data_IF_914816413911
#
_entry.id   IF_914816413911
#
_cell.length_a   1.000
_cell.length_b   1.000
_cell.length_c   1.000
_cell.angle_alpha   90.00
_cell.angle_beta   90.00
_cell.angle_gamma   90.00
#
_symmetry.space_group_name_H-M   'P 1'
#
loop_
_entity.id
_entity.type
_entity.pdbx_description
1 polymer ?
#
# COMPACT_ATOMS: atom_id res chain seq x y z
N UNK A 1 34.60 6.56 2.40
CA UNK A 1 34.38 6.94 1.20
C UNK A 1 33.46 5.70 0.38
N UNK A 2 32.61 6.59 -0.41
CA UNK A 2 31.58 5.24 -0.96
C UNK A 2 31.91 4.76 -2.26
N UNK A 3 31.55 3.79 -2.66
CA UNK A 3 31.61 2.72 -3.91
C UNK A 3 31.25 3.63 -4.59
N UNK A 4 31.71 4.27 -5.92
CA UNK A 4 31.23 5.25 -7.27
C UNK A 4 30.15 4.09 -7.55
N UNK A 5 30.26 3.32 -7.88
CA UNK A 5 28.88 2.52 -8.20
C UNK A 5 27.69 2.46 -7.24
N UNK A 6 27.70 2.24 -6.45
CA UNK A 6 26.83 2.44 -5.11
C UNK A 6 25.86 3.84 -4.86
N UNK A 7 26.79 4.84 -5.34
CA UNK A 7 26.63 6.03 -5.40
C UNK A 7 25.58 6.71 -6.77
N UNK A 8 25.84 6.42 -8.04
CA UNK A 8 25.29 6.09 -9.36
C UNK A 8 24.15 5.63 -9.34
N UNK A 9 23.88 4.26 -8.29
CA UNK A 9 23.35 3.41 -8.38
C UNK A 9 21.76 4.14 -7.74
N UNK A 10 22.07 4.48 -6.38
CA UNK A 10 21.25 5.46 -5.44
C UNK A 10 20.96 6.67 -5.83
N UNK A 11 21.46 7.50 -6.60
CA UNK A 11 21.59 8.82 -7.41
C UNK A 11 19.89 8.21 -8.08
N UNK A 12 20.78 6.90 -8.90
CA UNK A 12 19.31 6.53 -10.33
C UNK A 12 17.85 6.61 -9.20
N UNK A 13 17.85 5.57 -8.62
CA UNK A 13 16.44 5.84 -8.02
C UNK A 13 15.90 6.59 -7.06
N UNK A 14 17.05 7.50 -6.84
CA UNK A 14 15.83 9.09 -6.35
C UNK A 14 16.02 9.52 -7.55
N UNK A 15 16.65 9.62 -8.41
CA UNK A 15 16.15 10.66 -9.64
C UNK A 15 14.88 10.23 -10.00
N UNK A 16 14.52 8.98 -10.35
CA UNK A 16 13.75 8.30 -10.89
C UNK A 16 12.14 8.45 -10.19
N UNK A 17 12.39 8.40 -9.20
CA UNK A 17 11.36 8.67 -7.80
C UNK A 17 10.71 9.89 -8.16
N UNK A 18 11.57 11.05 -8.22
CA UNK A 18 11.21 12.68 -7.87
C UNK A 18 10.78 12.63 -9.46
N UNK A 19 11.48 12.63 -10.49
CA UNK A 19 11.12 12.67 -11.70
C UNK A 19 9.37 12.36 -12.05
N UNK A 20 9.33 11.21 -11.43
CA UNK A 20 7.88 10.84 -11.54
C UNK A 20 6.96 11.14 -10.62
N UNK A 21 7.35 11.57 -9.86
CA UNK A 21 6.81 12.42 -8.49
C UNK A 21 6.17 13.63 -9.08
N UNK A 22 7.29 14.46 -9.30
CA UNK A 22 7.11 15.82 -10.33
C UNK A 22 6.33 16.00 -11.37
N UNK A 23 5.69 14.90 -11.58
CA UNK A 23 5.01 14.40 -13.10
C UNK A 23 3.48 13.85 -12.50
N UNK A 24 3.49 12.79 -11.73
CA UNK A 24 2.04 12.40 -11.35
C UNK A 24 2.15 12.91 -9.92
N UNK A 25 2.65 13.46 -8.87
CA UNK A 25 1.84 13.78 -7.78
C UNK A 25 3.33 14.86 -7.02
N UNK A 26 2.88 15.89 -7.31
CA UNK A 26 4.38 17.44 -6.92
C UNK A 26 3.71 17.70 -5.25
N UNK A 27 2.62 17.35 -5.17
CA UNK A 27 2.23 17.42 -3.35
C UNK A 27 3.36 16.84 -2.70
N UNK A 28 3.48 15.71 -2.93
CA UNK A 28 3.99 14.78 -2.47
C UNK A 28 5.67 15.01 -2.83
N UNK A 29 5.86 15.34 -3.72
CA UNK A 29 7.59 15.57 -4.33
C UNK A 29 7.97 16.94 -3.26
N UNK A 30 7.04 17.90 -2.80
CA UNK A 30 7.60 18.91 -2.20
C UNK A 30 7.53 18.69 -0.85
N UNK A 31 7.17 17.55 -0.09
CA UNK A 31 7.57 16.78 0.80
C UNK A 31 9.15 16.13 0.97
N UNK A 32 9.47 15.86 -0.09
CA UNK A 32 10.68 15.56 -0.48
C UNK A 32 11.56 16.33 0.70
N UNK A 33 12.56 16.14 1.56
CA UNK A 33 13.77 17.05 2.46
C UNK A 33 15.16 16.57 1.86
N UNK A 34 15.60 17.85 1.48
CA UNK A 34 17.23 17.85 1.39
C UNK A 34 17.96 16.53 2.23
N UNK A 35 18.91 16.07 1.68
CA UNK A 35 19.97 15.43 1.97
C UNK A 35 21.08 15.99 3.70
N UNK A 36 20.75 14.58 3.82
CA UNK A 36 21.90 14.94 5.49
C UNK A 36 23.16 15.21 5.24
N UNK A 37 23.66 15.27 6.01
CA UNK A 37 25.38 15.58 6.52
C UNK A 37 26.07 13.91 6.61
N UNK A 38 27.56 14.04 6.55
CA UNK A 38 27.74 12.81 7.02
C UNK A 38 27.97 13.07 8.47
N UNK A 39 27.99 14.39 9.24
CA UNK A 39 28.27 14.40 11.02
C UNK A 39 26.59 14.54 11.26
N UNK A 40 25.36 14.19 10.63
CA UNK A 40 23.96 13.69 10.73
C UNK A 40 24.44 12.39 11.08
N UNK A 41 24.56 11.69 10.18
CA UNK A 41 24.27 9.99 10.02
C UNK A 41 25.27 9.58 10.93
N UNK A 42 26.41 10.32 11.25
CA UNK A 42 27.66 9.94 12.65
C UNK A 42 26.95 10.08 14.05
N UNK A 43 25.88 11.54 14.24
CA UNK A 43 25.09 11.56 15.52
C UNK A 43 24.23 10.94 15.25
N UNK A 44 23.16 9.84 14.61
CA UNK A 44 22.07 9.04 14.10
C UNK A 44 23.12 7.45 14.54
N UNK A 45 23.92 7.32 14.53
CA UNK A 45 25.05 5.69 14.65
C UNK A 45 25.48 5.97 15.87
N UNK A 46 25.29 7.22 16.43
CA UNK A 46 26.27 7.20 18.24
C UNK A 46 25.16 7.36 18.92
N UNK A 47 24.02 8.09 18.55
CA UNK A 47 22.79 7.84 19.20
C UNK A 47 22.46 6.75 19.60
N UNK A 48 21.85 5.85 18.61
CA UNK A 48 21.24 4.92 18.65
C UNK A 48 22.30 3.66 18.67
N UNK A 49 23.43 3.87 18.66
CA UNK A 49 24.84 2.35 18.68
C UNK A 49 24.55 1.60 17.71
N UNK A 50 24.50 1.83 16.22
CA UNK A 50 24.26 1.10 15.14
C UNK A 50 24.53 1.59 14.51
N UNK A 51 25.10 1.01 13.37
CA UNK A 51 25.90 1.32 11.82
C UNK A 51 25.33 0.98 10.80
N UNK A 52 24.62 1.97 10.03
CA UNK A 52 23.69 2.60 8.73
C UNK A 52 24.70 1.37 7.69
N UNK A 53 23.83 0.67 7.07
CA UNK A 53 24.43 0.36 5.62
C UNK A 53 24.86 1.22 5.10
N UNK A 54 25.85 0.93 4.08
CA UNK A 54 26.45 1.92 3.08
C UNK A 54 25.57 2.48 2.15
N UNK A 55 24.30 1.87 1.86
CA UNK A 55 23.37 2.35 0.16
C UNK A 55 22.26 2.98 1.55
N UNK A 56 22.03 2.40 2.54
CA UNK A 56 21.31 3.45 3.74
C UNK A 56 21.77 4.96 3.76
N UNK A 57 22.93 4.60 4.21
CA UNK A 57 23.51 6.62 4.42
C UNK A 57 23.52 7.30 3.18
N UNK A 58 23.90 6.25 1.65
CA UNK A 58 23.27 6.90 0.75
C UNK A 58 22.38 7.28 0.22
N UNK A 59 21.61 6.73 0.22
CA UNK A 59 19.95 7.26 0.31
C UNK A 59 19.67 8.54 1.28
N UNK A 60 19.80 8.65 2.87
CA UNK A 60 19.47 9.58 2.91
C UNK A 60 20.37 10.95 2.85
N UNK A 61 21.52 10.50 2.20
CA UNK A 61 22.57 11.64 1.56
C UNK A 61 22.24 12.21 0.62
N UNK A 62 21.43 11.41 -0.47
CA UNK A 62 20.49 12.18 -1.29
C UNK A 62 19.19 12.73 -0.82
N UNK A 63 18.33 12.07 -0.08
CA UNK A 63 16.83 12.67 0.76
C UNK A 63 16.94 12.24 2.35
N UNK A 64 16.42 12.86 2.45
CA UNK A 64 16.53 12.88 4.20
C UNK A 64 15.03 12.50 4.32
N UNK A 65 13.98 11.41 3.97
CA UNK A 65 12.80 11.47 3.79
C UNK A 65 11.93 12.59 3.35
N UNK A 66 10.79 12.25 4.32
CA UNK A 66 9.55 13.39 3.78
C UNK A 66 9.05 14.10 5.21
N UNK A 67 8.91 15.90 5.11
CA UNK A 67 8.65 16.17 5.55
C UNK A 67 7.37 15.68 6.52
N UNK A 68 6.81 14.93 8.25
CA UNK A 68 6.16 14.63 8.71
C UNK A 68 5.52 15.56 9.69
N UNK A 69 4.21 15.93 9.30
CA UNK A 69 3.74 16.90 10.03
C UNK A 69 2.57 16.04 11.02
N UNK A 70 2.72 15.66 12.22
CA UNK A 70 2.62 14.93 13.01
C UNK A 70 1.21 15.45 13.67
N UNK A 71 1.11 16.50 13.83
CA UNK A 71 -0.01 17.61 14.31
C UNK A 71 -1.57 17.04 13.98
N UNK A 72 -1.62 16.61 15.07
CA UNK A 72 -2.90 16.61 15.52
C UNK A 72 -3.54 17.73 16.58
N UNK A 73 -2.51 19.03 16.20
CA UNK A 73 -2.56 20.15 16.52
C UNK A 73 -2.83 21.69 15.91
N UNK A 74 -3.85 21.67 15.11
CA UNK A 74 -4.71 22.45 14.93
C UNK A 74 -5.68 22.66 13.66
N UNK A 75 -7.21 23.09 14.14
CA UNK A 75 -8.41 23.00 13.66
C UNK A 75 -7.96 23.69 12.08
N UNK A 76 -8.08 23.12 11.27
CA UNK A 76 -8.34 23.58 9.63
C UNK A 76 -8.12 21.85 9.15
N UNK A 77 -8.99 21.48 8.78
CA UNK A 77 -9.24 20.63 7.95
C UNK A 77 -8.72 20.58 6.42
N UNK A 78 -7.46 20.29 6.41
CA UNK A 78 -6.41 19.89 5.10
C UNK A 78 -5.44 18.93 5.13
N UNK A 79 -5.55 18.05 4.45
CA UNK A 79 -4.73 17.45 4.04
C UNK A 79 -3.25 16.72 4.49
N UNK A 80 -3.49 16.26 5.95
CA UNK A 80 -2.27 16.33 6.23
C UNK A 80 -1.52 13.86 6.05
N UNK A 81 -2.36 13.61 5.73
CA UNK A 81 -2.29 12.20 5.88
C UNK A 81 -2.02 11.36 4.07
N UNK A 82 -2.04 11.97 3.35
CA UNK A 82 -1.81 11.60 2.18
C UNK A 82 -1.17 11.56 0.91
N UNK A 83 0.00 12.28 1.83
CA UNK A 83 1.18 12.61 0.71
C UNK A 83 2.30 11.34 1.07
N UNK A 84 2.42 10.23 1.81
CA UNK A 84 3.32 9.25 1.79
C UNK A 84 3.58 8.33 0.69
N UNK A 85 5.23 9.08 0.70
CA UNK A 85 6.20 9.00 -0.59
C UNK A 85 5.86 7.28 -1.36
N UNK A 86 5.56 6.28 -0.18
CA UNK A 86 5.06 4.26 -0.55
C UNK A 86 3.85 4.36 -0.56
N UNK A 87 3.01 5.66 -0.30
CA UNK A 87 2.06 5.19 -0.59
C UNK A 87 1.30 4.16 0.86
N UNK A 88 -0.42 4.03 0.26
CA UNK A 88 -1.54 2.94 0.75
C UNK A 88 -2.15 1.85 0.23
N UNK A 89 -3.42 2.48 1.33
CA UNK A 89 -4.69 1.47 0.78
C UNK A 89 -5.53 1.86 2.02
N UNK A 90 -6.77 1.90 1.75
CA UNK A 90 -8.07 2.37 2.76
C UNK A 90 -8.99 1.10 3.08
N UNK A 91 -9.50 0.89 3.33
CA UNK A 91 -10.89 -0.31 3.67
C UNK A 91 -10.94 -0.26 5.09
N UNK A 92 -12.71 0.05 4.52
CA UNK A 92 -13.43 0.80 5.98
C UNK A 92 -12.88 1.89 6.71
N UNK A 93 -12.27 1.22 8.08
CA UNK A 93 -12.00 2.43 8.84
C UNK A 93 -9.85 2.06 8.90
N UNK A 94 -9.51 0.91 8.26
CA UNK A 94 -8.48 0.80 8.69
C UNK A 94 -7.80 1.38 7.22
N UNK A 95 -6.79 2.27 7.63
CA UNK A 95 -6.11 3.55 6.85
C UNK A 95 -4.65 3.35 6.79
N UNK A 96 -3.81 2.60 5.87
CA UNK A 96 -2.38 2.84 5.65
C UNK A 96 -2.19 4.01 4.95
N UNK A 97 -1.16 5.05 5.19
CA UNK A 97 -0.14 6.00 4.46
C UNK A 97 1.05 6.21 4.44
N UNK A 98 2.38 5.44 4.19
CA UNK A 98 3.05 4.93 4.34
C UNK A 98 4.40 6.11 3.99
N UNK A 99 4.83 6.88 4.98
CA UNK A 99 5.83 8.02 5.04
C UNK A 99 7.04 7.34 4.93
N UNK A 100 8.66 8.42 4.72
CA UNK A 100 10.03 7.59 4.51
C UNK A 100 10.29 9.11 6.09
N UNK A 101 10.39 8.28 6.57
CA UNK A 101 11.21 9.06 7.83
C UNK A 101 12.52 10.02 7.74
N UNK A 102 12.54 11.31 8.30
CA UNK A 102 13.59 12.19 8.14
C UNK A 102 14.68 11.38 9.54
N UNK A 103 15.81 11.29 9.23
CA UNK A 103 16.61 10.96 10.30
C UNK A 103 16.34 11.48 11.79
N UNK A 104 15.99 12.01 12.22
CA UNK A 104 15.72 12.98 13.36
C UNK A 104 14.23 12.32 13.89
N UNK A 105 13.67 12.01 12.61
CA UNK A 105 12.20 10.98 13.50
C UNK A 105 13.08 9.53 13.45
N UNK A 106 14.00 9.05 12.58
CA UNK A 106 14.67 7.81 12.96
C UNK A 106 15.04 7.46 14.74
N UNK A 107 15.75 8.91 14.69
CA UNK A 107 16.16 8.82 16.44
C UNK A 107 14.65 8.53 17.43
N UNK A 108 14.15 10.08 17.23
CA UNK A 108 12.69 9.78 18.25
C UNK A 108 12.24 8.57 18.21
N UNK A 109 11.60 8.09 16.95
CA UNK A 109 10.74 6.81 17.21
C UNK A 109 11.17 5.84 17.78
N UNK A 110 13.03 5.19 17.41
CA UNK A 110 13.68 4.31 18.33
C UNK A 110 13.99 4.67 19.57
N UNK A 111 13.91 5.90 20.00
CA UNK A 111 13.85 6.36 21.51
C UNK A 111 12.47 5.55 22.55
N UNK A 112 11.32 6.06 21.52
CA UNK A 112 9.88 5.63 22.03
C UNK A 112 9.66 4.04 21.58
N UNK A 113 10.51 3.26 20.88
CA UNK A 113 10.19 2.09 21.10
C UNK A 113 10.87 1.51 22.28
N UNK A 114 12.54 1.79 22.63
CA UNK A 114 13.39 1.34 23.57
C UNK A 114 12.56 2.26 25.20
N UNK A 115 11.68 2.66 24.69
CA UNK A 115 11.49 3.36 26.27
C UNK A 115 9.67 2.63 27.00
N UNK A 116 9.27 2.37 25.38
CA UNK A 116 7.89 1.19 25.71
C UNK A 116 8.68 0.13 26.08
N UNK A 117 7.33 -1.09 27.00
CA UNK A 117 7.72 -2.28 26.90
C UNK A 117 8.26 -3.25 26.27
N UNK A 118 8.90 -2.71 24.98
CA UNK A 118 9.20 -3.98 23.80
C UNK A 118 10.79 -3.91 23.94
N UNK A 119 10.98 -4.75 25.10
CA UNK A 119 12.01 -5.07 25.70
C UNK A 119 13.06 -6.61 24.37
N UNK A 120 11.94 -6.72 23.16
CA UNK A 120 12.17 -7.88 22.43
C UNK A 120 12.86 -7.38 20.97
N UNK A 121 12.46 -6.11 20.49
CA UNK A 121 12.99 -5.74 19.31
C UNK A 121 14.92 -5.56 19.32
N UNK A 122 15.29 -6.05 18.58
CA UNK A 122 17.10 -6.02 18.42
C UNK A 122 17.06 -4.60 18.55
N UNK A 123 18.68 -4.59 18.92
CA UNK A 123 19.17 -3.45 19.14
C UNK A 123 19.60 -2.92 17.57
N UNK A 124 19.84 -3.43 17.19
CA UNK A 124 20.41 -2.86 15.49
C UNK A 124 19.15 -2.52 14.56
N UNK A 125 17.88 -2.67 15.04
CA UNK A 125 16.97 -2.43 14.60
C UNK A 125 16.72 -0.67 14.62
N UNK A 126 16.22 -0.58 13.15
CA UNK A 126 16.08 1.34 13.39
C UNK A 126 14.69 1.78 12.60
N UNK A 127 13.92 2.51 12.70
CA UNK A 127 12.49 2.73 11.98
C UNK A 127 12.39 3.62 10.99
N UNK A 128 12.60 3.00 9.48
CA UNK A 128 12.88 3.99 8.48
C UNK A 128 11.37 4.70 7.97
N UNK A 129 10.46 3.78 8.21
CA UNK A 129 9.36 4.36 7.23
C UNK A 129 8.10 3.97 8.52
N UNK A 130 6.90 4.85 8.75
CA UNK A 130 5.72 5.10 9.49
C UNK A 130 4.45 5.34 8.57
N UNK A 131 3.44 4.41 8.80
CA UNK A 131 1.89 5.02 8.51
C UNK A 131 1.62 5.97 9.58
N UNK A 132 1.17 7.36 8.87
CA UNK A 132 1.09 8.04 9.53
C UNK A 132 -0.86 8.24 10.24
N UNK A 133 -1.46 7.27 9.41
CA UNK A 133 -2.73 6.98 9.95
C UNK A 133 -3.50 6.88 11.22
N UNK A 134 -3.62 7.27 12.51
CA UNK A 134 -4.34 6.79 13.27
C UNK A 134 -4.77 5.52 13.63
N UNK A 135 -5.39 4.89 12.39
CA UNK A 135 -6.32 3.44 12.64
C UNK A 135 -5.44 1.94 12.03
N UNK A 136 -4.10 3.17 11.80
CA UNK A 136 -2.85 1.73 11.50
C UNK A 136 -1.76 2.21 12.01
N UNK A 137 -1.36 1.55 13.44
CA UNK A 137 0.34 1.74 13.31
C UNK A 137 1.06 0.68 12.45
N UNK A 138 1.16 0.83 10.56
CA UNK A 138 1.56 0.27 10.24
C UNK A 138 3.37 0.88 10.24
N UNK A 139 4.57 -0.31 10.69
CA UNK A 139 6.27 0.88 10.45
C UNK A 139 7.02 -0.56 9.99
N UNK A 140 8.22 0.18 9.12
CA UNK A 140 8.81 -0.44 8.75
C UNK A 140 10.53 -0.40 9.39
N UNK A 141 10.94 -1.27 9.17
CA UNK A 141 12.29 -1.68 10.37
C UNK A 141 13.70 -2.02 9.99
N UNK A 142 14.56 -1.13 9.38
CA UNK A 142 15.92 -1.59 8.91
C UNK A 142 16.78 -2.38 9.88
N UNK A 143 17.17 -3.68 9.65
CA UNK A 143 18.19 -4.14 10.65
C UNK A 143 19.40 -3.64 10.06
N UNK A 144 20.49 -3.19 10.70
CA UNK A 144 21.43 -2.65 10.89
C UNK A 144 22.36 -3.74 10.48
N UNK A 145 22.02 -4.55 10.66
CA UNK A 145 23.25 -5.81 11.10
C UNK A 145 23.31 -7.07 9.67
N UNK A 146 22.20 -7.20 9.25
CA UNK A 146 21.81 -7.84 8.04
C UNK A 146 21.53 -7.25 6.89
N UNK A 147 20.89 -6.05 7.09
CA UNK A 147 20.53 -5.06 5.72
C UNK A 147 19.33 -5.30 5.27
N UNK A 148 18.50 -6.30 5.99
CA UNK A 148 17.12 -6.41 5.63
C UNK A 148 16.17 -5.65 6.27
N UNK A 149 14.97 -5.23 5.43
CA UNK A 149 14.02 -4.61 6.07
C UNK A 149 12.52 -5.55 6.41
N UNK A 150 12.02 -4.94 6.98
CA UNK A 150 11.23 -5.78 8.01
C UNK A 150 9.80 -5.05 8.50
N UNK A 151 8.50 -5.48 8.09
CA UNK A 151 7.20 -4.76 8.62
C UNK A 151 6.78 -5.63 9.84
N UNK A 152 5.96 -4.96 11.18
CA UNK A 152 5.69 -6.20 12.02
C UNK A 152 4.61 -6.51 11.51
N UNK A 153 4.22 -7.41 12.16
CA UNK A 153 3.17 -8.50 12.35
C UNK A 153 2.70 -7.97 14.01
N UNK A 154 1.47 -7.06 14.22
CA UNK A 154 1.31 -6.87 15.92
C UNK A 154 0.73 -8.19 16.46
N UNK A 155 -0.28 -9.14 15.44
CA UNK A 155 -0.62 -9.94 16.33
C UNK A 155 0.11 -11.08 16.68
N UNK A 156 1.28 -11.22 16.05
CA UNK A 156 2.14 -12.13 16.28
C UNK A 156 3.59 -11.73 17.15
N UNK A 157 3.65 -10.58 17.02
CA UNK A 157 4.82 -10.59 17.43
C UNK A 157 6.23 -10.48 16.71
N UNK A 158 5.66 -10.82 15.15
CA UNK A 158 6.61 -11.51 14.31
C UNK A 158 7.45 -10.32 13.23
N UNK A 159 8.32 -10.37 12.78
CA UNK A 159 8.61 -9.32 12.12
C UNK A 159 8.85 -10.08 10.50
N UNK A 160 8.20 -9.65 9.32
CA UNK A 160 7.86 -10.20 8.07
C UNK A 160 9.00 -9.25 6.94
N UNK A 161 9.92 -10.24 6.27
CA UNK A 161 10.75 -9.14 5.85
C UNK A 161 10.11 -8.67 4.65
N UNK A 162 10.30 -7.42 4.32
CA UNK A 162 9.62 -6.70 3.18
C UNK A 162 10.45 -6.72 1.53
N UNK A 163 11.56 -7.91 1.63
CA UNK A 163 12.76 -7.63 0.41
C UNK A 163 12.64 -9.45 0.64
N UNK A 164 12.84 -9.83 -0.57
CA UNK A 164 13.10 -11.14 -0.78
C UNK A 164 14.75 -11.17 -0.33
N UNK A 165 15.01 -12.10 0.90
CA UNK A 165 16.43 -12.46 1.63
C UNK A 165 17.53 -12.64 0.62
N UNK A 166 16.95 -13.74 -0.54
CA UNK A 166 17.99 -14.25 -1.40
C UNK A 166 18.69 -13.06 -1.72
N UNK A 167 18.28 -11.55 -2.19
CA UNK A 167 18.64 -10.16 -2.74
C UNK A 167 19.39 -9.47 -1.82
N UNK A 168 19.24 -9.47 -0.29
CA UNK A 168 20.02 -8.43 0.25
C UNK A 168 21.67 -9.15 0.42
N UNK A 169 22.52 -7.81 0.32
CA UNK A 169 23.75 -8.44 0.66
C UNK A 169 24.50 -7.23 0.66
N UNK A 170 24.55 -6.77 1.97
CA UNK A 170 25.59 -6.07 2.53
C UNK A 170 27.33 -5.72 2.48
N UNK A 171 27.68 -7.34 2.12
CA UNK A 171 28.86 -7.66 2.04
C UNK A 171 29.39 -7.81 0.33
N UNK A 172 30.61 -7.02 0.30
CA UNK A 172 30.93 -7.68 -1.49
C UNK A 172 31.10 -5.91 -1.85
N UNK A 173 31.19 -6.16 -3.53
CA UNK A 173 31.24 -5.25 -4.15
C UNK A 173 30.32 -4.49 -4.80
N UNK A 174 28.87 -5.39 -4.85
CA UNK A 174 27.96 -5.20 -5.18
C UNK A 174 26.95 -5.22 -3.91
N UNK A 175 27.13 -4.03 -2.70
CA UNK A 175 26.30 -4.14 -1.74
C UNK A 175 24.49 -3.42 -2.22
N UNK A 176 24.02 -4.19 -1.44
CA UNK A 176 22.58 -3.41 -1.57
C UNK A 176 22.29 -4.32 -0.51
N UNK A 177 21.43 -3.04 0.36
CA UNK A 177 20.62 -3.27 1.33
C UNK A 177 18.83 -3.63 0.97
N UNK A 178 17.83 -4.21 1.82
CA UNK A 178 16.56 -4.19 1.51
C UNK A 178 15.82 -2.51 1.25
N UNK A 179 16.30 -1.52 1.99
CA UNK A 179 16.01 -0.19 1.72
C UNK A 179 16.13 0.36 0.52
N UNK A 180 17.40 0.22 -0.57
CA UNK A 180 17.43 -0.04 -2.16
C UNK A 180 16.81 -0.42 -2.43
N UNK A 181 16.56 -1.92 -2.65
CA UNK A 181 16.11 -2.71 -3.12
C UNK A 181 14.04 -2.39 -2.94
N UNK A 182 13.94 -2.01 -2.07
CA UNK A 182 12.32 -1.75 -1.53
C UNK A 182 12.19 -0.29 -2.63
N UNK A 183 12.46 0.61 -2.79
CA UNK A 183 12.69 1.69 -2.83
C UNK A 183 12.97 1.54 -4.47
N UNK A 184 13.95 0.68 -5.04
CA UNK A 184 14.27 0.56 -6.34
C UNK A 184 12.82 -0.34 -6.94
N UNK A 185 11.80 -1.25 -6.45
CA UNK A 185 10.78 -1.39 -6.57
C UNK A 185 9.90 -1.14 -7.03
N UNK A 186 9.49 -0.16 -5.91
CA UNK A 186 8.59 1.19 -5.85
C UNK A 186 8.73 1.91 -6.74
N UNK A 187 9.84 2.62 -7.08
CA UNK A 187 9.91 3.13 -8.35
C UNK A 187 9.32 2.32 -9.85
N UNK A 188 9.70 1.19 -9.59
CA UNK A 188 9.57 0.77 -10.90
C UNK A 188 7.91 0.44 -10.71
N UNK A 189 6.96 0.12 -9.88
CA UNK A 189 6.06 0.02 -9.91
C UNK A 189 5.17 1.36 -10.37
N UNK A 190 6.01 2.39 -9.92
CA UNK A 190 5.12 3.89 -10.36
C UNK A 190 5.55 3.85 -11.96
N UNK A 191 6.39 3.78 -11.99
CA UNK A 191 6.95 4.11 -13.35
C UNK A 191 6.17 3.19 -14.29
N UNK A 192 6.04 1.94 -14.55
CA UNK A 192 5.72 0.81 -15.18
C UNK A 192 3.54 1.26 -15.02
N UNK A 193 3.64 1.73 -14.21
CA UNK A 193 1.95 1.77 -13.70
C UNK A 193 1.32 0.61 -13.05
N UNK A 194 1.74 -0.38 -12.79
CA UNK A 194 1.13 -1.17 -11.28
C UNK A 194 0.58 -0.89 -10.10
N UNK A 195 1.13 0.26 -10.30
CA UNK A 195 0.31 1.59 -9.02
C UNK A 195 0.68 2.77 -9.38
N UNK A 196 -0.52 3.54 -9.00
CA UNK A 196 -0.71 4.97 -9.34
C UNK A 196 -1.46 5.80 -8.14
N UNK A 197 -1.22 7.03 -8.26
CA UNK A 197 -2.05 8.43 -7.48
C UNK A 197 -3.68 8.00 -8.27
N UNK A 198 -4.28 7.76 -6.86
CA UNK A 198 -5.77 7.91 -6.80
C UNK A 198 -6.61 8.70 -6.08
N UNK A 199 -7.83 9.03 -6.45
CA UNK A 199 -8.47 9.95 -5.44
C UNK A 199 -8.97 8.93 -4.59
N UNK A 200 -9.18 8.72 -3.43
CA UNK A 200 -10.03 8.38 -2.44
C UNK A 200 -11.00 8.80 -2.19
N UNK A 201 -12.49 8.32 -1.70
CA UNK A 201 -13.95 8.32 -1.35
C UNK A 201 -14.11 9.85 -1.14
N UNK A 202 -12.83 10.51 0.01
CA UNK A 202 -13.06 11.94 0.43
C UNK A 202 -12.00 13.00 -0.68
N UNK A 203 -12.64 12.62 -1.67
CA UNK A 203 -11.83 13.45 -3.14
C UNK A 203 -10.05 13.57 -2.96
N UNK A 204 -9.38 12.80 -2.38
CA UNK A 204 -7.86 13.05 -1.31
C UNK A 204 -6.94 12.14 -2.13
N UNK A 205 -6.41 12.79 -2.68
CA UNK A 205 -5.23 12.17 -4.06
C UNK A 205 -4.33 11.36 -2.52
N UNK A 206 -3.72 10.02 -3.28
CA UNK A 206 -2.87 8.90 -2.27
C UNK A 206 -2.00 8.17 -3.52
N UNK A 207 -0.58 7.53 -3.20
CA UNK A 207 -0.42 6.53 -3.79
C UNK A 207 -1.37 5.37 -3.20
N UNK A 208 -1.73 5.09 -4.46
CA UNK A 208 -2.16 3.34 -4.27
C UNK A 208 -1.52 2.54 -4.38
N UNK A 209 -1.56 1.55 -3.34
CA UNK A 209 -0.66 0.31 -3.85
C UNK A 209 -1.68 -1.19 -4.43
N UNK A 210 -2.93 -0.81 -4.60
CA UNK A 210 -3.53 -2.17 -5.21
C UNK A 210 -3.34 -1.99 -6.77
N UNK A 211 -2.82 -3.31 -7.14
CA UNK A 211 -2.28 -3.50 -8.80
C UNK A 211 -3.49 -2.70 -9.46
N UNK A 212 -2.82 -2.00 -10.30
CA UNK A 212 -3.39 -1.63 -11.98
C UNK A 212 -3.83 -2.54 -13.22
N UNK A 213 -2.37 -3.28 -13.09
CA UNK A 213 -2.33 -4.02 -14.61
C UNK A 213 -1.55 -5.48 -14.12
N UNK A 214 -2.38 -6.33 -15.26
CA UNK A 214 -2.15 -8.05 -15.15
C UNK A 214 -0.80 -8.22 -15.00
N UNK A 215 -0.56 -9.24 -14.22
CA UNK A 215 -1.74 -10.58 -13.38
C UNK A 215 -2.32 -10.16 -12.11
N UNK A 216 -2.20 -9.37 -11.56
CA UNK A 216 -2.44 -8.72 -10.16
C UNK A 216 -3.68 -7.93 -10.02
N UNK A 217 -4.43 -7.51 -11.17
CA UNK A 217 -5.47 -6.99 -11.29
C UNK A 217 -6.03 -7.38 -12.15
N UNK A 218 -7.52 -8.13 -11.84
CA UNK A 218 -8.29 -8.90 -13.53
C UNK A 218 -9.36 -7.35 -14.07
N UNK A 219 -9.50 -7.70 -14.84
CA UNK A 219 -10.31 -7.06 -15.64
C UNK A 219 -11.84 -7.74 -16.49
N UNK A 220 -13.18 -7.09 -16.49
CA UNK A 220 -14.08 -7.35 -17.11
C UNK A 220 -14.75 -6.64 -17.53
N UNK A 221 -15.60 -6.66 -18.77
CA UNK A 221 -16.79 -5.90 -18.89
C UNK A 221 -17.79 -6.55 -19.30
N UNK A 222 -19.07 -6.28 -18.21
CA UNK A 222 -20.57 -6.86 -18.59
C UNK A 222 -21.32 -6.02 -18.42
N UNK A 223 -22.02 -5.76 -19.25
CA UNK A 223 -23.26 -4.69 -19.82
C UNK A 223 -22.76 -2.93 -20.21
N UNK A 224 -21.69 -3.20 -20.75
CA UNK A 224 -20.74 -1.90 -20.63
C UNK A 224 -20.22 -1.01 -19.16
N UNK A 225 -20.57 -1.93 -18.05
CA UNK A 225 -19.57 -1.46 -17.02
C UNK A 225 -17.79 -2.42 -16.85
N UNK A 226 -17.17 -1.33 -16.88
CA UNK A 226 -15.32 -2.08 -16.94
C UNK A 226 -15.73 -2.51 -15.09
N UNK A 227 -15.12 -3.67 -14.82
CA UNK A 227 -14.52 -3.92 -13.44
C UNK A 227 -13.12 -4.34 -13.24
N UNK A 228 -12.75 -3.51 -12.45
CA UNK A 228 -10.98 -3.74 -12.57
C UNK A 228 -10.97 -4.37 -10.96
N UNK A 229 -10.24 -5.37 -10.38
CA UNK A 229 -10.21 -6.18 -9.30
C UNK A 229 -9.17 -6.19 -8.97
N UNK A 230 -8.36 -6.21 -8.13
CA UNK A 230 -7.03 -6.49 -6.89
C UNK A 230 -6.79 -6.46 -5.62
N UNK A 231 -5.76 -7.46 -5.27
CA UNK A 231 -5.89 -6.99 -3.75
C UNK A 231 -4.22 -6.81 -3.54
N UNK A 232 -4.79 -6.47 -2.30
CA UNK A 232 -3.37 -5.87 -1.42
C UNK A 232 -2.97 -6.67 -0.22
N UNK A 233 -2.05 -7.32 -0.05
CA UNK A 233 -1.80 -7.78 1.78
C UNK A 233 -1.76 -7.00 2.93
N UNK A 234 -2.32 -7.42 3.67
CA UNK A 234 -2.19 -6.49 4.94
C UNK A 234 -1.71 -7.42 6.40
N UNK A 235 -0.05 -7.10 6.35
CA UNK A 235 0.49 -8.05 7.21
C UNK A 235 0.15 -7.65 8.82
N UNK A 236 -0.11 -6.01 8.89
CA UNK A 236 -0.52 -5.77 10.36
C UNK A 236 -1.86 -6.40 10.95
N UNK A 237 -2.58 -6.51 10.11
CA UNK A 237 -3.65 -7.66 10.79
C UNK A 237 -4.02 -8.88 10.50
N UNK A 238 -2.73 -9.51 9.76
CA UNK A 238 -2.85 -11.30 9.27
C UNK A 238 -1.86 -11.56 10.94
N UNK A 239 -2.30 -13.08 10.93
CA UNK A 239 -1.79 -13.59 11.96
C UNK A 239 -1.42 -15.14 11.89
N UNK A 240 0.29 -15.20 11.27
CA UNK A 240 0.54 -16.15 10.86
C UNK A 240 0.47 -17.50 12.00
N UNK A 241 0.53 -17.53 13.14
CA UNK A 241 1.09 -18.20 14.39
C UNK A 241 -0.48 -18.34 14.71
N UNK A 242 -1.60 -18.28 14.21
CA UNK A 242 -2.64 -18.57 14.84
C UNK A 242 -2.51 -20.27 13.75
N UNK A 243 -3.08 -21.27 15.03
CA UNK A 243 -3.63 -22.39 14.47
C UNK A 243 -4.88 -22.55 14.35
N UNK A 244 -5.89 -22.45 12.68
CA UNK A 244 -4.90 -22.18 11.72
C UNK A 244 -4.21 -20.38 11.60
N UNK A 245 -3.13 -20.63 10.55
CA UNK A 245 -3.00 -18.91 10.42
C UNK A 245 -4.00 -18.29 9.99
N UNK A 246 -3.82 -16.91 10.02
CA UNK A 246 -4.70 -15.81 9.35
C UNK A 246 -4.39 -15.12 8.41
N UNK A 247 -4.05 -15.01 7.08
CA UNK A 247 -3.80 -14.50 6.12
C UNK A 247 -4.99 -13.16 5.68
N UNK A 248 -4.64 -11.90 5.77
CA UNK A 248 -5.70 -10.68 5.49
C UNK A 248 -5.15 -9.98 4.19
N UNK A 249 -6.15 -9.83 3.58
CA UNK A 249 -6.19 -8.61 2.11
C UNK A 249 -6.87 -8.11 1.82
N UNK A 250 -6.74 -6.71 1.74
CA UNK A 250 -7.54 -5.75 1.26
C UNK A 250 -7.89 -5.92 0.00
N UNK A 251 -8.63 -5.89 -0.36
CA UNK A 251 -9.90 -5.96 -1.77
C UNK A 251 -10.08 -4.52 -2.20
N UNK A 252 -9.71 -3.87 -3.84
CA UNK A 252 -10.42 -3.43 -3.96
C UNK A 252 -11.13 -3.66 -5.37
N UNK A 253 -11.92 -3.14 -5.75
CA UNK A 253 -13.34 -3.40 -6.88
C UNK A 253 -13.71 -2.14 -7.53
N UNK A 254 -12.93 -1.62 -8.57
CA UNK A 254 -12.93 -0.36 -9.35
C UNK A 254 -13.95 -0.63 -10.17
N UNK A 255 -15.21 0.08 -10.24
CA UNK A 255 -15.54 -0.13 -11.50
C UNK A 255 -15.99 1.49 -12.91
N UNK A 256 -16.33 1.54 -13.20
CA UNK A 256 -16.14 2.64 -14.31
C UNK A 256 -17.16 2.29 -15.87
N UNK A 257 -18.41 3.20 -16.36
CA UNK A 257 -18.71 2.69 -17.63
C UNK A 257 -17.82 3.11 -19.06
N UNK A 258 -17.85 2.39 -19.77
CA UNK A 258 -17.12 2.14 -21.11
C UNK A 258 -17.43 3.68 -21.92
N UNK A 259 -16.61 4.14 -22.47
CA UNK A 259 -17.32 5.42 -23.23
C UNK A 259 -18.01 5.22 -24.46
N UNK A 260 -18.01 3.80 -25.07
CA UNK A 260 -19.06 3.67 -26.05
C UNK A 260 -20.38 3.48 -25.25
N UNK A 261 -20.51 3.39 -24.09
CA UNK A 261 -21.85 3.26 -23.23
C UNK A 261 -22.90 4.26 -23.25
N UNK A 262 -24.47 4.11 -23.92
CA UNK A 262 -25.20 4.69 -24.05
C UNK A 262 -25.42 5.99 -22.73
N UNK A 263 -25.23 6.90 -22.53
CA UNK A 263 -25.51 7.21 -21.12
C UNK A 263 -26.77 8.05 -21.42
N UNK A 264 -27.94 8.15 -22.84
CA UNK A 264 -28.77 8.92 -22.68
C UNK A 264 -29.91 8.03 -22.33
N UNK A 265 -29.93 6.67 -22.01
CA UNK A 265 -30.90 6.10 -21.60
C UNK A 265 -30.70 5.43 -19.91
N UNK A 266 -30.28 5.82 -19.13
CA UNK A 266 -30.14 4.85 -17.75
C UNK A 266 -29.12 6.27 -16.78
N UNK A 267 -30.12 6.72 -15.97
CA UNK A 267 -29.12 7.54 -15.45
C UNK A 267 -28.63 7.64 -13.71
N UNK A 268 -28.79 6.49 -13.44
CA UNK A 268 -28.46 5.78 -12.20
C UNK A 268 -28.15 4.35 -12.40
N UNK A 269 -27.72 3.77 -11.84
CA UNK A 269 -27.99 2.27 -11.02
C UNK A 269 -27.88 1.74 -9.39
N UNK A 270 -28.54 1.20 -8.70
CA UNK A 270 -28.02 0.72 -7.66
C UNK A 270 -27.54 -0.54 -7.36
N UNK A 271 -26.49 -0.68 -6.70
CA UNK A 271 -25.77 -1.39 -6.14
C UNK A 271 -26.72 -2.59 -5.05
N UNK A 272 -27.59 -3.85 -5.49
CA UNK A 272 -28.27 -4.62 -4.65
C UNK A 272 -27.48 -5.67 -3.66
N UNK A 273 -27.39 -6.51 -4.57
CA UNK A 273 -26.39 -7.71 -3.91
C UNK A 273 -24.95 -7.82 -4.14
N UNK A 274 -24.25 -9.08 -4.04
CA UNK A 274 -22.89 -9.53 -4.19
C UNK A 274 -22.86 -10.76 -3.86
N UNK A 275 -22.17 -11.67 -5.05
CA UNK A 275 -21.95 -13.14 -4.95
C UNK A 275 -19.95 -13.26 -4.85
N UNK A 276 -20.08 -14.05 -4.15
CA UNK A 276 -17.96 -14.41 -4.84
C UNK A 276 -17.84 -15.75 -4.23
N UNK A 277 -17.07 -16.25 -4.85
CA UNK A 277 -16.36 -17.32 -5.48
C UNK A 277 -14.84 -17.42 -5.04
N UNK A 278 -15.00 -18.34 -4.07
CA UNK A 278 -13.49 -18.52 -3.81
C UNK A 278 -13.05 -19.71 -4.10
N UNK A 279 -11.61 -19.46 -4.34
CA UNK A 279 -10.96 -20.40 -4.83
C UNK A 279 -8.94 -20.40 -3.85
N UNK A 280 -9.31 -22.13 -3.48
CA UNK A 280 -7.82 -22.05 -3.50
C UNK A 280 -6.96 -23.43 -4.29
N UNK A 281 -6.06 -23.30 -4.75
CA UNK A 281 -5.32 -24.19 -5.88
C UNK A 281 -6.43 -24.87 -7.02
N UNK A 282 -7.34 -23.80 -7.50
CA UNK A 282 -8.08 -23.88 -8.45
C UNK A 282 -9.87 -24.82 -7.89
N UNK A 283 -9.25 -25.11 -6.58
CA UNK A 283 -10.81 -25.89 -5.93
C UNK A 283 -11.69 -24.41 -4.79
N UNK A 284 -12.97 -24.43 -5.45
CA UNK A 284 -13.71 -23.51 -5.12
C UNK A 284 -13.64 -23.91 -3.22
N UNK A 285 -13.38 -23.05 -2.56
CA UNK A 285 -13.92 -23.42 -0.82
C UNK A 285 -14.82 -22.25 -0.26
N UNK A 286 -15.59 -21.51 -1.46
CA UNK A 286 -16.50 -20.47 -0.01
C UNK A 286 -17.04 -20.51 -1.75
N UNK A 287 -18.70 -19.97 -1.21
CA UNK A 287 -19.72 -19.39 -2.28
C UNK A 287 -20.07 -18.56 -1.42
N UNK A 288 -20.21 -17.39 -1.59
CA UNK A 288 -20.84 -16.81 -0.77
C UNK A 288 -21.87 -15.38 -1.53
N UNK A 289 -23.05 -15.64 -0.75
CA UNK A 289 -23.93 -14.19 -1.26
C UNK A 289 -24.60 -13.24 -0.04
N UNK A 290 -24.52 -11.95 -0.18
CA UNK A 290 -24.42 -11.39 0.41
C UNK A 290 -25.18 -10.08 0.22
N UNK A 291 -26.59 -9.98 0.85
CA UNK A 291 -26.64 -7.76 0.49
C UNK A 291 -25.60 -6.94 0.51
N UNK A 292 -25.47 -5.93 0.07
CA UNK A 292 -24.46 -4.84 0.38
C UNK A 292 -25.21 -4.52 0.94
N UNK A 293 -24.57 -4.32 2.53
CA UNK A 293 -25.21 -3.59 3.48
C UNK A 293 -23.74 -2.42 3.49
N UNK A 294 -23.29 -1.88 2.94
CA UNK A 294 -22.66 -0.17 3.00
C UNK A 294 -23.58 0.22 3.43
N UNK A 295 -23.47 1.35 4.52
CA UNK A 295 -23.94 2.36 5.29
C UNK A 295 -24.47 3.39 4.21
N UNK A 296 -24.06 3.29 2.84
CA UNK A 296 -24.51 4.34 1.68
C UNK A 296 -24.59 2.91 0.65
N UNK A 297 -26.16 2.47 0.35
CA UNK A 297 -25.98 1.98 -1.52
C UNK A 297 -25.77 2.61 -2.58
N UNK A 298 -24.41 2.80 -3.06
CA UNK A 298 -23.42 3.86 -3.94
C UNK A 298 -24.64 3.42 -5.34
N UNK A 299 -25.46 4.68 -5.77
CA UNK A 299 -26.28 4.98 -6.84
C UNK A 299 -25.10 5.47 -7.58
N UNK A 300 -24.37 4.62 -7.94
CA UNK A 300 -23.36 4.47 -9.12
C UNK A 300 -24.33 5.68 -10.26
N UNK A 301 -23.98 7.01 -10.67
CA UNK A 301 -24.26 7.83 -11.50
C UNK A 301 -23.58 7.85 -13.15
N UNK A 302 -23.91 7.95 -13.95
CA UNK A 302 -23.63 7.90 -15.59
C UNK A 302 -22.62 9.14 -16.07
N UNK A 303 -21.98 9.89 -15.06
CA UNK A 303 -21.55 10.83 -14.98
C UNK A 303 -20.30 10.94 -13.74
N UNK A 304 -19.99 9.61 -12.79
CA UNK A 304 -18.71 9.67 -12.09
C UNK A 304 -18.25 9.06 -13.37
N UNK A 305 -16.80 9.23 -12.98
CA UNK A 305 -15.56 8.49 -13.91
C UNK A 305 -15.34 7.10 -13.07
N UNK A 306 -15.13 6.96 -11.94
CA UNK A 306 -15.14 5.45 -11.21
C UNK A 306 -15.94 5.30 -9.81
N UNK A 307 -16.43 4.28 -9.56
CA UNK A 307 -16.72 3.93 -8.46
C UNK A 307 -16.11 2.56 -7.88
N UNK A 308 -15.94 3.08 -6.47
CA UNK A 308 -14.94 1.55 -5.27
C UNK A 308 -15.75 1.05 -4.56
N UNK A 309 -15.52 -0.53 -4.19
CA UNK A 309 -15.89 -1.25 -3.59
C UNK A 309 -15.00 -1.82 -2.72
N UNK A 310 -14.74 -1.59 -1.12
CA UNK A 310 -13.46 -2.37 -0.99
C UNK A 310 -13.97 -3.34 -0.10
N UNK A 311 -13.41 -4.38 0.09
CA UNK A 311 -13.52 -5.27 0.86
C UNK A 311 -12.52 -6.04 2.00
N UNK A 312 -12.39 -7.07 3.14
CA UNK A 312 -11.38 -7.61 3.78
C UNK A 312 -11.72 -8.92 3.68
N UNK A 313 -10.75 -9.95 3.32
CA UNK A 313 -10.75 -11.65 3.12
C UNK A 313 -9.76 -11.81 3.96
N UNK A 314 -10.31 -12.87 4.84
CA UNK A 314 -9.50 -13.25 6.06
C UNK A 314 -9.00 -14.93 5.93
N UNK A 315 -8.24 -15.46 5.36
CA UNK A 315 -8.23 -16.36 5.31
C UNK A 315 -7.38 -17.72 6.01
N UNK A 316 -7.09 -19.14 6.14
CA UNK A 316 -5.66 -19.70 6.62
C UNK A 316 -4.85 -20.55 5.59
N UNK A 317 -5.07 -19.90 4.43
CA UNK A 317 -4.03 -19.97 3.41
C UNK A 317 -3.75 -18.59 2.64
N UNK A 318 -2.69 -18.93 1.89
CA UNK A 318 -1.60 -17.52 1.19
C UNK A 318 -2.07 -17.54 -0.32
N UNK A 319 -2.51 -18.57 -0.85
CA UNK A 319 -2.74 -19.15 -2.33
C UNK A 319 -4.01 -19.10 -3.00
N UNK A 320 -4.60 -17.58 -3.16
CA UNK A 320 -6.26 -17.85 -3.24
C UNK A 320 -6.50 -17.07 -4.51
N UNK A 321 -7.67 -17.32 -4.58
CA UNK A 321 -8.49 -16.10 -5.58
C UNK A 321 -9.75 -16.03 -5.38
N UNK A 322 -10.44 -14.64 -6.27
CA UNK A 322 -11.71 -14.49 -5.39
C UNK A 322 -12.04 -14.34 -7.06
N UNK A 323 -13.40 -14.49 -7.32
CA UNK A 323 -14.04 -13.97 -8.54
C UNK A 323 -16.05 -13.94 -8.22
N UNK A 324 -16.61 -13.66 -8.74
CA UNK A 324 -17.99 -13.07 -8.97
C UNK A 324 -18.77 -12.15 -9.35
N UNK A 325 -19.53 -11.96 -8.55
CA UNK A 325 -20.19 -10.66 -9.59
C UNK A 325 -20.96 -9.36 -8.35
N UNK A 326 -21.78 -8.63 -8.87
CA UNK A 326 -22.35 -7.34 -8.28
C UNK A 326 -23.95 -7.46 -9.11
N UNK A 327 -25.13 -7.71 -8.16
CA UNK A 327 -26.26 -7.59 -8.51
C UNK A 327 -26.60 -5.89 -8.83
N UNK A 328 -27.04 -5.48 -10.13
CA UNK A 328 -27.23 -3.62 -9.93
C UNK A 328 -28.93 -3.96 -10.26
N UNK A 329 -29.34 -2.67 -9.91
CA UNK A 329 -30.51 -2.20 -10.28
C UNK A 329 -30.72 -1.08 -11.27
N UNK A 330 -31.31 -0.69 -12.47
CA UNK A 330 -31.12 0.91 -12.93
C UNK A 330 -32.15 1.55 -12.12
N UNK A 331 -32.17 2.93 -11.78
CA UNK A 331 -32.68 3.46 -11.21
C UNK A 331 -32.11 3.19 -9.73
N UNK A 332 -33.47 3.11 -8.91
CA UNK A 332 -33.01 2.99 -7.16
C UNK A 332 -33.62 1.70 -6.95
N UNK A 333 -33.27 1.09 -5.41
CA UNK A 333 -33.68 0.29 -5.09
C UNK A 333 -35.87 0.36 -4.93
N UNK A 334 -36.04 1.69 -4.54
CA UNK A 334 -36.69 2.25 -4.20
C UNK A 334 -38.18 2.58 -5.74
N UNK A 335 -37.24 3.18 -6.56
CA UNK A 335 -37.89 2.96 -7.89
C UNK A 335 -37.03 2.60 -9.29
N UNK A 336 -37.67 1.05 -9.42
CA UNK A 336 -36.42 0.37 -10.36
C UNK A 336 -36.78 1.13 -12.05
N UNK A 337 -36.04 1.15 -12.67
CA UNK A 337 -36.47 1.82 -13.79
C UNK A 337 -36.06 0.27 -15.13
N UNK A 338 -35.79 -0.49 -14.64
CA UNK A 338 -35.61 -2.11 -15.00
C UNK A 338 -35.55 -3.02 -14.64
N UNK A 339 -34.68 -4.27 -15.15
CA UNK A 339 -34.79 -5.15 -14.70
C UNK A 339 -33.52 -5.38 -14.17
N UNK A 340 -33.03 -5.94 -12.98
CA UNK A 340 -32.10 -6.30 -12.46
C UNK A 340 -30.71 -7.35 -13.20
N UNK A 341 -29.76 -6.49 -13.05
CA UNK A 341 -28.53 -7.33 -13.94
C UNK A 341 -27.59 -7.78 -13.21
N UNK A 342 -26.05 -8.17 -13.80
CA UNK A 342 -25.36 -8.96 -13.17
C UNK A 342 -24.27 -7.77 -13.62
N UNK A 343 -23.22 -7.45 -12.84
CA UNK A 343 -21.94 -7.07 -13.47
C UNK A 343 -20.65 -7.80 -12.96
N UNK A 344 -20.11 -8.83 -13.95
CA UNK A 344 -19.02 -9.57 -13.49
C UNK A 344 -17.85 -9.17 -12.72
N UNK A 345 -17.05 -9.86 -11.97
CA UNK A 345 -15.84 -8.88 -11.56
C UNK A 345 -14.85 -10.65 -11.87
N UNK A 346 -13.92 -10.06 -12.73
CA UNK A 346 -13.23 -11.27 -13.23
C UNK A 346 -12.45 -11.92 -11.85
N UNK A 347 -11.58 -13.19 -11.84
CA UNK A 347 -11.25 -14.04 -10.80
C UNK A 347 -9.52 -13.14 -11.00
N UNK A 348 -9.09 -12.71 -9.44
CA UNK A 348 -8.67 -11.68 -9.43
C UNK A 348 -7.92 -12.67 -7.86
N UNK A 349 -6.24 -12.71 -7.72
CA UNK A 349 -5.59 -13.28 -7.06
C UNK A 349 -5.01 -12.60 -5.68
N UNK A 350 -5.46 -13.64 -4.37
CA UNK A 350 -4.82 -13.11 -3.11
C UNK A 350 -3.67 -13.84 -3.36
N UNK A 351 -2.35 -13.29 -3.02
CA UNK A 351 -0.97 -14.19 -2.83
C UNK A 351 -0.15 -13.40 -1.81
N UNK A 352 0.62 -13.82 -1.31
CA UNK A 352 1.53 -13.39 -0.70
C UNK A 352 2.63 -12.60 -1.39
N UNK A 353 3.18 -11.51 -1.67
CA UNK A 353 4.07 -10.83 -2.60
C UNK A 353 5.47 -10.44 -2.18
N UNK A 354 6.26 -10.73 -2.79
CA UNK A 354 7.34 -11.05 -2.56
C UNK A 354 8.33 -9.61 -2.14
N UNK A 355 7.45 -8.45 -2.19
CA UNK A 355 7.76 -7.09 -1.57
C UNK A 355 6.39 -6.43 -0.86
N UNK A 356 6.43 -6.12 0.76
CA UNK A 356 5.39 -5.51 1.24
C UNK A 356 5.70 -4.16 0.97
N UNK A 357 5.09 -3.25 0.99
CA UNK A 357 4.70 -2.15 1.29
C UNK A 357 3.67 -1.54 1.82
#
# INVERSE_FOLDING_TARGET
MYPWSLVKRVKRCWDNLKQWLSLNFPEAEATLRKGVTEDDLEELETTLNVQLPLATRLLYRFVDGQEFSSSSSSGGAADGGSLGLIGGYSVYWHKVNVYLLPIKEVIREKINIMAGDHNTISKNIVVVAVSAAPSSEKMFFLDCTNGQLYTDNKSSHQMLPCVPESLVCINGDQQQDAMLLWLEEHGRRLQTGAIKVLREQDNVKSISLFPEIPPLCSVSVTNGVQVRASSVFMPEVSNHLDKPPVYSYACSIRMSLMPTFNRRHQSSWQMYSRHWVLRADDAVIGDVDGEVVLVKNPLLHAKEEEFFCSCIFQFPTSNLSVEGFFTFVPGSLKDPKGNQFEVNVAEFPLKLPDYIF
#
